data_IF_808256741316
#
_entry.id   IF_808256741316
#
_cell.length_a   1.000
_cell.length_b   1.000
_cell.length_c   1.000
_cell.angle_alpha   90.00
_cell.angle_beta   90.00
_cell.angle_gamma   90.00
#
_symmetry.space_group_name_H-M   'P 1'
#
loop_
_entity.id
_entity.type
_entity.pdbx_description
1 polymer ?
#
# COMPACT_ATOMS: atom_id res chain seq x y z
N UNK A 1 8.65 -21.54 -14.43
CA UNK A 1 7.72 -20.19 -15.50
C UNK A 1 7.96 -18.89 -14.48
N UNK A 2 8.38 -17.45 -14.68
CA UNK A 2 8.26 -16.52 -13.23
C UNK A 2 6.32 -17.11 -13.18
N UNK A 3 6.28 -16.88 -12.03
CA UNK A 3 4.85 -17.12 -11.20
C UNK A 3 4.33 -16.12 -11.80
N UNK A 4 3.12 -16.94 -12.69
CA UNK A 4 1.68 -16.23 -13.74
C UNK A 4 1.38 -14.88 -12.47
N UNK A 5 1.41 -13.54 -12.67
CA UNK A 5 0.30 -12.53 -11.60
C UNK A 5 -0.68 -13.39 -11.51
N UNK A 6 -1.45 -13.29 -10.08
CA UNK A 6 -2.56 -13.76 -9.71
C UNK A 6 -3.43 -12.56 -8.51
N UNK A 7 -4.00 -12.43 -9.30
CA UNK A 7 -4.92 -10.91 -8.30
C UNK A 7 -4.89 -11.49 -7.03
N UNK A 8 -4.92 -10.72 -6.00
CA UNK A 8 -4.94 -11.08 -4.51
C UNK A 8 -6.64 -10.16 -4.22
N UNK A 9 -7.15 -9.49 -5.37
CA UNK A 9 -7.97 -8.71 -5.29
C UNK A 9 -9.29 -8.75 -6.27
N UNK A 10 -10.62 -8.95 -6.00
CA UNK A 10 -11.70 -8.55 -6.48
C UNK A 10 -11.51 -7.56 -7.68
N UNK A 11 -11.13 -6.30 -7.09
CA UNK A 11 -11.21 -5.01 -7.93
C UNK A 11 -9.63 -4.57 -7.46
N UNK A 12 -9.09 -3.72 -8.31
CA UNK A 12 -7.61 -3.19 -8.21
C UNK A 12 -7.94 -2.17 -6.93
N UNK A 13 -7.44 -1.59 -6.11
CA UNK A 13 -7.41 -0.17 -5.54
C UNK A 13 -6.80 1.10 -6.31
N UNK A 14 -7.35 1.49 -6.62
CA UNK A 14 -7.03 3.17 -7.04
C UNK A 14 -6.46 4.07 -5.98
N UNK A 15 -4.84 5.05 -6.74
CA UNK A 15 -4.45 5.81 -6.17
C UNK A 15 -4.43 7.19 -6.62
N UNK A 16 -4.63 8.26 -6.36
CA UNK A 16 -4.54 9.34 -7.31
C UNK A 16 -3.74 10.25 -6.02
N UNK A 17 -3.22 11.45 -6.91
CA UNK A 17 -2.90 12.88 -6.31
C UNK A 17 -3.24 13.61 -6.79
N UNK A 18 -3.40 14.79 -5.88
CA UNK A 18 -3.78 16.31 -6.64
C UNK A 18 -3.24 17.31 -5.24
N UNK A 19 -3.99 18.46 -6.03
CA UNK A 19 -3.45 19.72 -4.88
C UNK A 19 -4.23 19.38 -3.49
N UNK A 20 -3.27 19.71 -2.33
CA UNK A 20 -4.25 19.36 -1.34
C UNK A 20 -4.85 21.08 -0.99
N UNK A 21 -6.06 20.64 -0.30
CA UNK A 21 -7.19 21.91 -0.13
C UNK A 21 -7.51 21.82 1.28
N UNK A 22 -6.77 21.33 2.27
CA UNK A 22 -6.50 21.47 3.79
C UNK A 22 -5.79 22.52 4.05
N UNK A 23 -6.39 23.17 5.46
CA UNK A 23 -5.60 24.29 6.02
C UNK A 23 -4.13 24.59 6.13
N UNK A 24 -3.77 23.57 5.30
CA UNK A 24 -2.10 23.19 5.46
C UNK A 24 -1.72 23.12 4.43
N UNK A 25 -2.08 23.47 3.62
CA UNK A 25 -1.90 23.96 1.85
C UNK A 25 -0.28 23.59 1.90
N UNK A 26 0.05 25.17 2.24
CA UNK A 26 1.40 25.60 1.83
C UNK A 26 2.58 24.80 2.52
N UNK A 27 2.33 24.03 3.82
CA UNK A 27 3.57 23.06 4.02
C UNK A 27 3.06 21.40 3.60
N UNK A 28 1.53 21.47 3.31
CA UNK A 28 1.84 20.07 2.67
C UNK A 28 0.55 20.37 0.90
N UNK A 29 1.77 20.75 -0.02
CA UNK A 29 0.54 21.35 -1.21
C UNK A 29 0.60 20.44 -2.31
N UNK A 30 0.38 19.28 -2.31
CA UNK A 30 -0.14 17.82 -2.49
C UNK A 30 -0.45 16.65 -1.82
N UNK A 31 -1.73 16.41 -1.72
CA UNK A 31 -2.04 15.06 -1.27
C UNK A 31 -2.18 14.18 -2.23
N UNK A 32 -2.19 12.79 -1.32
CA UNK A 32 -2.78 11.75 -2.28
C UNK A 32 -3.86 11.11 -1.38
N UNK A 33 -4.76 10.09 -2.47
CA UNK A 33 -6.17 9.49 -1.87
C UNK A 33 -6.07 8.18 -2.25
N UNK A 34 -6.34 6.95 -1.44
CA UNK A 34 -6.43 5.37 -2.30
C UNK A 34 -7.88 5.64 -1.67
N UNK A 35 -8.65 4.77 -3.25
CA UNK A 35 -9.92 4.56 -2.85
C UNK A 35 -9.91 2.78 -3.29
N UNK A 36 -10.45 2.38 -2.25
CA UNK A 36 -10.64 1.00 -1.67
C UNK A 36 -12.13 0.53 -2.08
N UNK A 37 -11.97 -0.65 -3.07
CA UNK A 37 -13.46 -0.90 -3.05
C UNK A 37 -13.98 -2.17 -2.14
N UNK A 38 -15.20 -1.51 -1.79
CA UNK A 38 -15.63 -2.57 -0.15
C UNK A 38 -15.47 -3.76 -0.59
N UNK A 39 -15.72 -4.77 -1.91
CA UNK A 39 -15.72 -6.04 -2.11
C UNK A 39 -13.98 -6.27 -2.15
N UNK A 40 -13.02 -5.43 -2.08
CA UNK A 40 -11.55 -5.88 -1.90
C UNK A 40 -11.28 -5.33 -0.52
N UNK A 41 -11.72 -4.95 0.57
CA UNK A 41 -10.81 -4.08 1.68
C UNK A 41 -10.71 -5.50 2.28
N UNK A 42 -11.43 -6.87 2.84
CA UNK A 42 -11.01 -7.73 3.31
C UNK A 42 -10.20 -8.29 2.86
N UNK A 43 -9.79 -8.92 1.77
CA UNK A 43 -9.01 -9.49 1.00
C UNK A 43 -7.58 -8.56 0.60
N UNK A 44 -7.73 -7.21 1.00
CA UNK A 44 -6.45 -6.12 0.77
C UNK A 44 -5.78 -6.28 2.44
N UNK A 45 -6.90 -6.60 3.30
CA UNK A 45 -6.37 -6.44 4.24
C UNK A 45 -5.60 -8.01 4.63
N UNK A 46 -6.26 -8.83 4.74
CA UNK A 46 -4.90 -10.27 4.73
C UNK A 46 -4.34 -10.29 4.16
N UNK A 47 -3.73 -10.06 2.90
CA UNK A 47 -2.52 -9.91 1.86
C UNK A 47 -1.93 -9.03 2.83
N UNK A 48 -2.28 -7.88 3.23
CA UNK A 48 -1.09 -6.94 3.86
C UNK A 48 -0.50 -7.82 5.07
N UNK A 49 -1.34 -8.73 5.98
CA UNK A 49 -1.02 -9.11 6.71
C UNK A 49 0.07 -10.15 6.82
N UNK A 50 -0.27 -10.89 5.75
CA UNK A 50 0.86 -12.21 4.82
C UNK A 50 1.88 -11.61 4.48
N UNK A 51 1.98 -9.91 4.00
CA UNK A 51 3.45 -9.61 3.48
C UNK A 51 4.21 -8.85 4.98
N UNK A 52 3.86 -8.71 5.52
CA UNK A 52 4.51 -8.64 6.97
C UNK A 52 4.93 -9.95 7.32
N UNK A 53 4.63 -11.28 6.84
CA UNK A 53 5.60 -12.08 8.00
C UNK A 53 6.30 -12.15 6.59
N UNK A 54 5.99 -12.36 5.21
CA UNK A 54 7.03 -12.83 4.06
C UNK A 54 7.64 -11.88 3.22
N UNK A 55 7.47 -10.35 3.15
CA UNK A 55 7.75 -9.12 2.40
C UNK A 55 8.60 -7.70 3.57
N UNK A 56 8.92 -8.52 4.49
CA UNK A 56 9.44 -6.99 5.18
C UNK A 56 10.82 -6.41 4.96
N UNK A 57 11.05 -5.10 4.76
CA UNK A 57 12.25 -4.54 4.41
C UNK A 57 12.02 -3.45 5.51
N UNK A 58 13.72 -3.09 5.52
CA UNK A 58 14.04 -2.20 6.31
C UNK A 58 13.96 -0.56 5.11
N UNK A 59 12.92 0.40 5.97
CA UNK A 59 12.37 1.68 5.60
C UNK A 59 12.87 2.79 6.56
N UNK A 60 13.04 4.20 6.10
CA UNK A 60 12.74 5.23 6.53
C UNK A 60 11.82 5.95 6.44
N UNK A 61 11.15 6.15 7.76
CA UNK A 61 10.66 7.12 8.16
C UNK A 61 10.38 8.54 8.93
N UNK A 62 9.71 9.54 8.62
CA UNK A 62 9.93 10.55 9.61
C UNK A 62 8.94 10.33 10.82
N UNK A 63 9.66 10.83 11.82
CA UNK A 63 9.01 10.24 12.75
C UNK A 63 8.77 12.05 13.81
N UNK A 64 7.71 12.65 13.68
CA UNK A 64 7.28 13.48 14.20
C UNK A 64 7.40 14.05 15.76
N UNK A 65 8.06 12.91 16.58
CA UNK A 65 8.12 13.23 17.95
C UNK A 65 9.83 13.66 18.30
N UNK A 66 10.39 13.32 17.43
CA UNK A 66 12.43 13.40 17.07
C UNK A 66 12.31 14.33 16.44
N UNK A 67 11.39 14.69 15.34
CA UNK A 67 11.48 15.26 14.11
C UNK A 67 13.54 15.13 13.24
N UNK A 68 13.33 13.64 12.89
CA UNK A 68 14.46 12.91 11.99
C UNK A 68 14.15 11.66 11.46
N UNK A 69 14.58 11.37 11.03
CA UNK A 69 14.41 9.93 9.80
C UNK A 69 14.51 8.79 10.89
N UNK A 70 14.20 7.82 10.85
CA UNK A 70 14.07 6.49 12.06
C UNK A 70 14.16 5.11 11.05
N UNK A 71 15.25 4.64 11.08
CA UNK A 71 14.69 3.33 10.39
C UNK A 71 14.26 1.94 11.22
N UNK A 72 12.76 1.60 10.20
CA UNK A 72 12.04 0.69 10.75
C UNK A 72 11.93 -0.12 9.52
N UNK A 73 11.52 -1.63 10.13
CA UNK A 73 10.82 -2.89 9.33
C UNK A 73 9.35 -2.27 9.27
N UNK A 74 9.46 -2.66 7.73
CA UNK A 74 7.77 -2.92 7.06
C UNK A 74 7.33 -3.11 5.31
N UNK A 75 6.80 -3.37 4.63
CA UNK A 75 6.34 -3.21 4.03
C UNK A 75 6.21 -2.25 2.55
N UNK A 76 6.16 -2.70 1.35
CA UNK A 76 5.96 -1.83 0.73
C UNK A 76 4.68 -2.30 -0.35
N UNK A 77 4.42 -1.46 -0.47
CA UNK A 77 2.67 -1.39 -1.62
C UNK A 77 2.93 -0.37 -2.44
N UNK A 78 3.20 -0.82 -3.65
CA UNK A 78 3.64 -0.77 -5.21
C UNK A 78 2.62 -0.02 -6.24
N UNK A 79 2.57 0.92 -6.19
CA UNK A 79 1.19 1.35 -7.47
C UNK A 79 1.98 1.43 -8.80
N UNK A 80 1.02 1.61 -10.32
CA UNK A 80 1.18 1.56 -11.29
C UNK A 80 0.82 2.88 -11.77
N UNK A 81 1.34 3.89 -11.89
CA UNK A 81 1.38 5.32 -11.87
C UNK A 81 0.99 5.43 -13.56
N UNK A 82 -0.06 6.79 -13.81
CA UNK A 82 -0.14 7.17 -15.33
C UNK A 82 -0.35 8.63 -14.66
N UNK A 83 -0.19 9.59 -16.00
CA UNK A 83 -0.17 11.27 -15.89
C UNK A 83 -1.96 11.34 -15.93
N UNK A 84 -2.08 12.01 -15.32
CA UNK A 84 -3.41 12.89 -15.46
C UNK A 84 -3.84 14.02 -15.27
N UNK A 85 -4.93 14.47 -15.34
CA UNK A 85 -4.98 16.50 -15.94
C UNK A 85 -5.03 17.07 -14.74
N UNK A 86 -5.31 16.65 -13.31
CA UNK A 86 -5.00 16.93 -12.18
C UNK A 86 -4.53 16.34 -10.89
N UNK A 87 -3.10 15.49 -11.18
CA UNK A 87 -1.92 14.71 -10.98
C UNK A 87 -1.90 13.31 -11.39
N UNK A 88 -0.80 12.62 -10.88
CA UNK A 88 -0.71 10.95 -10.55
C UNK A 88 -1.86 10.55 -10.55
N UNK A 89 -2.21 9.08 -11.33
CA UNK A 89 -2.87 8.46 -11.13
C UNK A 89 -2.90 6.48 -11.19
N UNK A 90 -3.21 5.98 -10.57
CA UNK A 90 -3.55 4.75 -10.96
C UNK A 90 -3.86 3.62 -9.85
N UNK A 91 -3.34 2.10 -10.34
CA UNK A 91 -4.09 1.44 -9.84
C UNK A 91 -2.54 0.67 -8.75
N UNK A 92 -2.57 0.02 -7.64
CA UNK A 92 -2.34 -0.79 -6.92
C UNK A 92 -2.99 -2.35 -6.82
N UNK A 93 -2.24 -3.56 -7.42
CA UNK A 93 -2.60 -4.79 -7.75
C UNK A 93 -1.94 -5.41 -6.90
N UNK A 94 -2.27 -5.93 -5.77
CA UNK A 94 -1.72 -7.08 -5.36
C UNK A 94 -1.71 -8.46 -5.44
N UNK A 95 -0.21 -9.02 -5.89
CA UNK A 95 -0.16 -10.40 -6.22
C UNK A 95 -0.32 -11.54 -5.02
N UNK A 96 -1.50 -12.31 -5.47
CA UNK A 96 -2.00 -12.99 -3.70
C UNK A 96 -0.32 -13.97 -3.24
N UNK A 97 -0.39 -14.03 -2.00
CA UNK A 97 0.68 -14.68 -1.42
C UNK A 97 -0.08 -15.71 -1.04
N UNK A 98 0.83 -17.28 -1.27
CA UNK A 98 -0.20 -18.79 -1.28
C UNK A 98 0.34 -18.93 0.35
N UNK A 99 -0.78 -19.51 1.21
CA UNK A 99 -0.32 -19.68 2.76
C UNK A 99 1.07 -20.62 2.46
N UNK A 100 1.55 -20.33 3.41
CA UNK A 100 2.91 -20.99 4.01
C UNK A 100 2.11 -22.23 4.75
N UNK A 101 2.09 -23.53 4.49
CA UNK A 101 1.97 -24.44 5.38
C UNK A 101 2.62 -24.81 6.62
N UNK A 102 2.04 -24.34 7.20
CA UNK A 102 2.51 -24.03 8.49
C UNK A 102 2.06 -23.18 9.74
N UNK A 103 0.94 -22.44 9.66
CA UNK A 103 0.44 -21.72 10.22
C UNK A 103 -0.68 -22.05 11.22
N UNK A 104 -0.38 -23.14 11.82
CA UNK A 104 -1.18 -24.06 12.89
C UNK A 104 -1.80 -23.00 13.67
N UNK A 105 -3.03 -22.04 13.88
CA UNK A 105 -3.18 -20.61 15.00
C UNK A 105 -3.30 -21.69 16.25
N UNK A 106 -1.83 -21.01 17.24
CA UNK A 106 -2.46 -22.24 18.58
C UNK A 106 -3.63 -21.23 19.28
N UNK A 107 -4.73 -22.18 19.56
CA UNK A 107 -5.90 -21.68 20.13
C UNK A 107 -5.50 -20.93 21.39
#
# INVERSE_FOLDING_TARGET
MPDSFKAALPYPIKFSTSENDYEDQDKYPQKMSLFIPSESVSAFCEEVMKMVDTKQKKGKVWDYSKKEEVEVDGIYINAKAKEGKYGLFGNINLNFIEPTAGDEIPF
#
